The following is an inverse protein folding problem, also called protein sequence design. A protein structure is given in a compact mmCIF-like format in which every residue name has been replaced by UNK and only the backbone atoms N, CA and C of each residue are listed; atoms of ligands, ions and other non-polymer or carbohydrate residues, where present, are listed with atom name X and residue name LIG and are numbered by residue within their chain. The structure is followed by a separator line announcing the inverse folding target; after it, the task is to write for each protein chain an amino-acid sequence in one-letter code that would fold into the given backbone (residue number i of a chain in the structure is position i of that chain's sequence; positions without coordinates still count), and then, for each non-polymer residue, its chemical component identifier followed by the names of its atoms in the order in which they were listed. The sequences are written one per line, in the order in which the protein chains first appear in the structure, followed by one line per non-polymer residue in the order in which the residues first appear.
data_IF_610070557083
#
_entry.id   IF_610070557083
#
_cell.length_a   1.000
_cell.length_b   1.000
_cell.length_c   1.000
_cell.angle_alpha   90.00
_cell.angle_beta   90.00
_cell.angle_gamma   90.00
#
_symmetry.space_group_name_H-M   'P 1'
#
loop_
_entity.id
_entity.type
_entity.pdbx_description
1 polymer ?
#
# COMPACT_ATOMS: atom_id res chain seq x y z
N UNK A 1 -16.65 1.82 18.18
CA UNK A 1 -15.79 2.39 16.80
C UNK A 1 -15.99 1.64 15.58
N UNK A 2 -16.32 2.39 14.79
CA UNK A 2 -16.44 1.61 12.96
C UNK A 2 -15.05 1.67 12.40
N UNK A 3 -14.33 0.19 12.32
CA UNK A 3 -13.10 0.03 11.35
C UNK A 3 -13.06 0.74 10.02
N UNK A 4 -12.29 1.75 9.42
CA UNK A 4 -12.14 2.38 8.44
C UNK A 4 -11.15 1.28 7.87
N UNK A 5 -12.03 0.68 6.48
CA UNK A 5 -11.26 -0.29 5.47
C UNK A 5 -11.54 0.47 4.37
N UNK A 6 -10.13 0.79 3.30
CA UNK A 6 -9.90 1.25 2.30
C UNK A 6 -9.24 0.09 1.36
N UNK A 7 -9.52 -0.25 0.22
CA UNK A 7 -9.09 -1.01 -0.93
C UNK A 7 -9.11 0.03 -2.40
N UNK A 8 -7.67 -0.13 -2.46
CA UNK A 8 -7.67 0.83 -3.85
C UNK A 8 -6.40 -0.06 -4.41
N UNK A 9 -7.48 0.03 -6.19
CA UNK A 9 -6.15 -0.22 -6.99
C UNK A 9 -5.75 0.53 -7.23
N UNK A 10 -4.53 -0.04 -7.52
CA UNK A 10 -3.09 1.45 -7.87
C UNK A 10 -2.53 0.76 -9.16
N UNK A 11 -2.60 0.13 -9.94
CA UNK A 11 -2.29 -0.04 -11.26
C UNK A 11 -0.95 -0.26 -11.78
N UNK A 12 -0.48 -0.28 -10.86
CA UNK A 12 1.21 -0.20 -10.84
C UNK A 12 1.97 1.03 -9.69
N UNK A 13 3.24 0.60 -8.93
CA UNK A 13 4.10 1.39 -8.19
C UNK A 13 5.44 1.75 -8.29
N UNK A 14 5.35 1.56 -9.59
CA UNK A 14 7.08 1.31 -9.92
C UNK A 14 7.96 3.03 -9.85
N UNK A 15 7.34 4.04 -9.94
CA UNK A 15 7.89 5.10 -9.78
C UNK A 15 7.90 5.63 -8.42
N UNK A 16 8.66 6.18 -7.97
CA UNK A 16 8.91 6.92 -6.26
C UNK A 16 7.52 7.74 -5.99
N UNK A 17 7.67 8.73 -7.08
CA UNK A 17 6.25 10.24 -7.41
C UNK A 17 4.96 9.04 -6.97
N UNK A 18 4.87 8.12 -7.08
CA UNK A 18 3.51 7.31 -7.28
C UNK A 18 3.66 7.34 -5.95
N UNK A 19 4.44 6.54 -4.76
CA UNK A 19 4.23 6.50 -3.60
C UNK A 19 4.20 7.55 -2.52
N UNK A 20 4.38 9.06 -3.20
CA UNK A 20 4.07 10.35 -2.45
C UNK A 20 3.18 10.19 -2.52
N UNK A 21 2.80 10.45 -3.65
CA UNK A 21 1.15 10.90 -3.84
C UNK A 21 -0.22 9.88 -3.38
N UNK A 22 0.10 8.51 -2.92
CA UNK A 22 -0.25 7.37 -2.26
C UNK A 22 -0.33 8.11 -0.67
N UNK A 23 0.96 8.40 -0.03
CA UNK A 23 1.05 8.87 0.72
C UNK A 23 0.10 10.44 1.12
N UNK A 24 0.05 10.97 0.54
CA UNK A 24 -1.51 12.12 0.81
C UNK A 24 -2.67 11.74 0.56
N UNK A 25 -2.74 10.56 -0.13
CA UNK A 25 -4.34 10.14 -0.16
C UNK A 25 -4.55 9.46 1.01
N UNK A 26 -3.48 8.47 1.68
CA UNK A 26 -3.81 7.52 2.84
C UNK A 26 -3.66 8.37 4.04
N UNK A 27 -3.09 10.02 4.08
CA UNK A 27 -3.22 10.67 5.36
C UNK A 27 -4.52 11.57 5.52
N UNK A 28 -5.21 11.76 3.79
CA UNK A 28 -6.37 12.45 3.68
C UNK A 28 -7.95 11.09 4.62
N UNK A 29 -7.48 10.00 4.15
CA UNK A 29 -8.49 8.78 4.42
C UNK A 29 -8.31 8.44 5.54
N UNK A 30 -6.65 8.65 6.33
CA UNK A 30 -6.90 8.15 7.50
C UNK A 30 -7.89 6.41 7.99
N UNK A 31 -6.89 5.25 7.32
CA UNK A 31 -7.92 4.24 7.17
C UNK A 31 -7.32 3.23 8.32
N UNK A 32 -8.45 2.14 8.85
CA UNK A 32 -7.74 1.39 10.12
C UNK A 32 -6.99 0.23 9.38
N UNK A 33 -7.20 0.23 7.52
CA UNK A 33 -6.55 -1.01 7.19
C UNK A 33 -6.73 -0.99 5.88
N UNK A 34 -5.34 -0.34 4.98
CA UNK A 34 -5.19 -0.26 3.60
C UNK A 34 -4.75 -1.09 2.74
N UNK A 35 -5.34 -1.42 1.87
CA UNK A 35 -5.28 -2.76 1.06
C UNK A 35 -5.09 -1.63 -0.40
N UNK A 36 -3.77 -2.63 -0.95
CA UNK A 36 -3.31 -1.85 -2.57
C UNK A 36 -3.17 -2.86 -3.02
N UNK A 37 -3.88 -2.90 -4.25
CA UNK A 37 -3.97 -3.97 -5.78
C UNK A 37 -3.24 -3.56 -6.59
N UNK A 38 -3.00 -4.62 -7.56
CA UNK A 38 -2.01 -4.72 -8.93
C UNK A 38 -0.99 -3.79 -8.45
N UNK A 39 -0.42 -3.65 -7.57
CA UNK A 39 0.92 -3.02 -6.99
C UNK A 39 2.31 -3.15 -7.97
N UNK A 40 1.93 -4.48 -8.71
CA UNK A 40 2.80 -5.12 -9.36
C UNK A 40 4.47 -5.10 -8.74
N UNK A 41 4.22 -4.94 -7.62
CA UNK A 41 5.68 -5.37 -7.02
C UNK A 41 5.73 -6.51 -6.11
N UNK A 42 7.01 -7.24 -6.64
CA UNK A 42 7.79 -8.78 -6.42
C UNK A 42 7.81 -8.52 -4.70
N UNK A 43 8.48 -7.48 -4.37
CA UNK A 43 9.31 -7.56 -2.81
C UNK A 43 9.06 -6.40 -2.62
N UNK A 44 8.68 -6.80 -1.33
CA UNK A 44 8.08 -5.07 -0.50
C UNK A 44 9.23 -5.06 0.50
N UNK A 45 9.83 -4.03 1.20
CA UNK A 45 10.58 -3.51 2.39
C UNK A 45 9.75 -2.85 2.91
N UNK A 46 10.15 -2.64 4.54
CA UNK A 46 9.90 -1.67 5.57
C UNK A 46 9.99 -0.06 4.78
N UNK A 47 11.08 -0.32 4.63
CA UNK A 47 11.61 1.19 3.65
C UNK A 47 10.30 1.65 2.88
N UNK A 48 10.17 0.71 2.06
CA UNK A 48 8.69 1.23 0.54
C UNK A 48 7.55 1.56 1.47
N UNK A 49 6.87 0.57 2.34
CA UNK A 49 5.60 0.58 3.45
C UNK A 49 5.89 1.99 4.37
N UNK A 50 7.05 1.76 4.59
CA UNK A 50 6.93 4.03 5.47
C UNK A 50 7.46 4.59 4.57
N UNK A 51 7.43 4.47 2.84
CA UNK A 51 7.11 5.76 2.21
C UNK A 51 5.71 5.73 2.11
N UNK A 52 4.48 5.01 2.37
CA UNK A 52 3.07 4.93 1.92
C UNK A 52 2.73 5.54 3.55
N UNK A 53 2.94 5.35 4.26
CA UNK A 53 2.43 5.67 5.51
C UNK A 53 2.98 5.29 7.12
N UNK A 54 2.97 5.64 8.38
CA UNK A 54 3.11 5.54 9.71
C UNK A 54 1.61 4.46 10.06
N UNK A 55 1.82 3.06 9.64
CA UNK A 55 0.54 2.57 10.16
C UNK A 55 0.94 2.10 11.32
N UNK A 56 1.63 1.86 12.04
CA UNK A 56 1.56 1.80 13.62
C UNK A 56 2.09 0.47 13.58
N UNK A 57 1.68 -0.27 14.89
CA UNK A 57 2.46 -1.70 15.50
C UNK A 57 0.98 -2.62 15.01
N UNK A 58 0.74 -2.65 13.98
CA UNK A 58 -0.15 -3.79 13.32
C UNK A 58 0.40 -4.64 12.12
N UNK A 59 1.77 -4.32 11.72
CA UNK A 59 2.70 -4.98 10.96
C UNK A 59 2.11 -4.92 9.45
N UNK A 60 2.99 -5.37 8.35
CA UNK A 60 1.97 -5.33 7.32
C UNK A 60 2.49 -6.47 6.59
N UNK A 61 1.69 -6.79 5.59
CA UNK A 61 1.90 -8.38 4.72
C UNK A 61 1.79 -7.90 3.45
N UNK A 62 2.24 -8.77 2.57
CA UNK A 62 1.68 -8.72 1.25
C UNK A 62 1.63 -9.56 0.08
N UNK A 63 1.24 -10.14 -1.20
CA UNK A 63 1.74 -10.90 -2.23
C UNK A 63 2.07 -10.40 -3.05
N UNK A 64 3.41 -11.38 -3.44
CA UNK A 64 4.12 -10.63 -3.97
C UNK A 64 3.02 -10.71 -5.61
N UNK A 65 3.92 -10.17 -6.77
CA UNK A 65 2.98 -9.44 -8.33
C UNK A 65 3.81 -10.72 -8.71
N UNK A 66 3.26 -11.31 -10.11
CA UNK A 66 3.65 -12.19 -11.02
C UNK A 66 4.10 -11.56 -12.25
N UNK A 67 5.39 -10.92 -12.42
CA UNK A 67 5.78 -10.26 -13.82
C UNK A 67 5.01 -9.11 -13.68
N UNK A 68 3.91 -8.52 -14.83
CA UNK A 68 3.38 -7.39 -14.91
C UNK A 68 1.82 -7.39 -13.93
N UNK A 69 1.60 -8.63 -13.37
CA UNK A 69 0.06 -9.11 -12.67
C UNK A 69 0.50 -8.91 -11.26
N UNK A 70 -0.67 -8.63 -10.83
CA UNK A 70 -1.60 -8.55 -9.42
C UNK A 70 0.15 -7.65 -8.52
N UNK A 71 0.01 -8.41 -7.41
CA UNK A 71 0.91 -8.09 -5.88
C UNK A 71 -0.16 -7.20 -5.22
N UNK A 72 -0.15 -7.74 -3.92
CA UNK A 72 -1.32 -6.93 -2.66
C UNK A 72 -0.43 -6.39 -1.53
N UNK A 73 -0.99 -5.54 -1.01
CA UNK A 73 -0.19 -5.35 -0.12
C UNK A 73 -1.21 -4.68 1.04
N UNK A 74 -1.12 -5.03 2.26
CA UNK A 74 -2.36 -4.93 3.38
C UNK A 74 -1.09 -3.91 4.74
N UNK A 75 -1.93 -3.37 4.81
CA UNK A 75 -0.85 -2.12 5.75
C UNK A 75 -2.33 -1.73 7.23
#
# INVERSE_FOLDING_TARGET
MAINIISWNVRGMCNSDRRGEMRRAARGWKPNILILQETKIKNWTDRMVNQIGDFGDFGWFFLPSRGRSGGILML
#
